data_IF_640302776406
#
_entry.id   IF_640302776406
#
_cell.length_a   1.000
_cell.length_b   1.000
_cell.length_c   1.000
_cell.angle_alpha   90.00
_cell.angle_beta   90.00
_cell.angle_gamma   90.00
#
_symmetry.space_group_name_H-M   'P 1'
#
loop_
_entity.id
_entity.type
_entity.pdbx_description
1 polymer ?
#
# COMPACT_ATOMS: atom_id res chain seq x y z
N UNK A 1 6.25 -17.69 -13.85
CA UNK A 1 5.15 -16.80 -13.86
C UNK A 1 5.93 -15.41 -14.36
N UNK A 2 6.91 -15.06 -13.87
CA UNK A 2 8.24 -13.97 -14.38
C UNK A 2 8.17 -13.75 -15.61
N UNK A 3 8.49 -15.15 -16.60
CA UNK A 3 8.81 -15.09 -17.64
C UNK A 3 7.36 -14.79 -18.51
N UNK A 4 6.29 -15.40 -18.28
CA UNK A 4 5.14 -15.03 -18.61
C UNK A 4 4.30 -13.97 -18.78
N UNK A 5 5.18 -13.58 -17.90
CA UNK A 5 4.06 -11.96 -17.31
C UNK A 5 4.71 -11.34 -17.99
N UNK A 6 6.18 -11.23 -18.22
CA UNK A 6 6.83 -10.45 -19.24
C UNK A 6 6.64 -10.73 -20.64
N UNK A 7 6.45 -11.37 -21.58
CA UNK A 7 5.93 -11.83 -22.92
C UNK A 7 5.06 -10.89 -22.87
N UNK A 8 4.08 -10.82 -21.84
CA UNK A 8 2.50 -9.60 -22.36
C UNK A 8 3.08 -7.76 -21.98
N UNK A 9 3.62 -8.01 -21.05
CA UNK A 9 4.16 -6.61 -20.57
C UNK A 9 5.68 -5.98 -20.41
N UNK A 10 6.65 -6.85 -21.21
CA UNK A 10 7.88 -6.47 -20.98
C UNK A 10 8.69 -7.40 -19.76
N UNK A 11 8.58 -6.32 -18.62
CA UNK A 11 9.61 -6.73 -17.51
C UNK A 11 8.44 -6.97 -16.14
N UNK A 12 8.38 -7.95 -15.74
CA UNK A 12 8.00 -8.23 -14.88
C UNK A 12 8.42 -9.35 -13.34
N UNK A 13 8.02 -9.07 -12.43
CA UNK A 13 8.60 -9.92 -10.70
C UNK A 13 7.62 -11.43 -11.29
N UNK A 14 7.00 -11.03 -11.61
CA UNK A 14 5.72 -12.85 -11.77
C UNK A 14 5.23 -12.55 -10.20
N UNK A 15 4.90 -11.51 -9.73
CA UNK A 15 4.41 -11.75 -8.14
C UNK A 15 2.89 -12.10 -8.10
N UNK A 16 2.00 -10.46 -8.94
CA UNK A 16 0.65 -10.81 -9.13
C UNK A 16 0.11 -12.44 -9.25
N UNK A 17 0.81 -12.85 -10.73
CA UNK A 17 0.50 -13.98 -10.89
C UNK A 17 0.36 -15.38 -10.23
N UNK A 18 1.65 -15.31 -8.95
CA UNK A 18 2.01 -16.18 -8.46
C UNK A 18 1.17 -15.93 -6.87
N UNK A 19 0.62 -15.16 -6.69
CA UNK A 19 -0.48 -14.20 -5.63
C UNK A 19 -1.13 -15.33 -6.09
N UNK A 20 -1.88 -14.70 -6.99
CA UNK A 20 -3.25 -15.30 -7.83
C UNK A 20 -3.38 -16.74 -7.90
N UNK A 21 -2.27 -17.48 -8.23
CA UNK A 21 -2.48 -18.88 -8.50
C UNK A 21 -2.66 -19.74 -6.86
N UNK A 22 -1.62 -18.94 -6.22
CA UNK A 22 -1.39 -19.39 -4.70
C UNK A 22 -2.35 -19.55 -4.04
N UNK A 23 -3.42 -18.01 -3.74
CA UNK A 23 -4.48 -17.79 -3.36
C UNK A 23 -4.08 -17.37 -1.52
N UNK A 24 -3.02 -16.98 -1.39
CA UNK A 24 -2.56 -17.11 0.02
C UNK A 24 -1.41 -15.77 0.21
N UNK A 25 -1.75 -15.42 1.29
CA UNK A 25 -0.84 -14.27 1.72
C UNK A 25 0.73 -15.00 1.50
N UNK A 26 1.40 -14.00 0.68
CA UNK A 26 3.43 -14.38 0.59
C UNK A 26 3.81 -13.37 1.22
N UNK A 27 4.77 -13.54 2.40
CA UNK A 27 6.07 -12.47 2.78
C UNK A 27 7.13 -12.99 1.58
N UNK A 28 7.63 -11.71 1.27
CA UNK A 28 8.28 -11.75 0.34
C UNK A 28 9.62 -10.90 0.97
N UNK A 29 10.52 -12.03 1.43
CA UNK A 29 11.58 -11.54 1.71
C UNK A 29 13.23 -11.36 0.89
N UNK A 30 12.87 -11.74 -0.06
CA UNK A 30 13.99 -11.57 -1.26
C UNK A 30 13.23 -12.33 -2.66
N UNK A 31 14.06 -11.95 -3.94
CA UNK A 31 13.31 -11.88 -4.95
C UNK A 31 13.96 -14.29 -5.36
N UNK A 32 14.71 -14.59 -4.46
CA UNK A 32 14.68 -16.00 -4.16
C UNK A 32 13.74 -16.77 -3.02
N UNK A 33 13.61 -15.76 -1.88
CA UNK A 33 12.79 -16.12 -0.73
C UNK A 33 11.36 -15.57 -0.52
N UNK A 34 10.86 -16.38 -0.57
CA UNK A 34 8.90 -16.47 -0.67
C UNK A 34 8.80 -17.37 0.28
N UNK A 35 7.63 -16.99 1.65
CA UNK A 35 7.08 -17.41 2.27
C UNK A 35 5.74 -17.62 2.35
N UNK A 36 4.93 -18.44 1.96
CA UNK A 36 3.52 -18.61 2.59
C UNK A 36 2.97 -18.30 3.99
N UNK A 37 2.49 -17.10 3.97
CA UNK A 37 2.14 -17.02 5.58
C UNK A 37 0.58 -16.32 5.90
N UNK A 38 0.56 -17.24 7.21
CA UNK A 38 -0.87 -16.60 7.95
C UNK A 38 -1.66 -15.17 7.91
N UNK A 39 -2.44 -15.06 7.48
CA UNK A 39 -3.18 -13.48 7.92
C UNK A 39 -3.29 -14.30 9.33
N UNK A 40 -3.19 -13.11 10.66
CA UNK A 40 -3.46 -12.67 12.49
C UNK A 40 -5.58 -13.30 11.65
N UNK A 41 -5.61 -14.09 12.92
CA UNK A 41 -7.14 -14.28 12.69
C UNK A 41 -7.99 -12.84 12.70
N UNK A 42 -9.30 -13.02 12.07
CA UNK A 42 -9.86 -11.49 11.98
C UNK A 42 -10.71 -11.89 13.30
N UNK A 43 -10.40 -10.72 13.86
CA UNK A 43 -11.01 -10.09 15.07
C UNK A 43 -12.50 -9.46 14.73
N UNK A 44 -13.53 -9.33 15.23
CA UNK A 44 -14.83 -8.15 15.62
C UNK A 44 -14.35 -6.75 16.09
N UNK A 45 -12.74 -6.55 15.65
CA UNK A 45 -12.69 -4.75 16.07
C UNK A 45 -13.21 -3.82 15.37
N UNK A 46 -13.43 -2.55 15.55
CA UNK A 46 -13.91 -1.47 14.96
C UNK A 46 -12.67 -1.42 13.97
N UNK A 47 -11.18 -1.52 14.03
CA UNK A 47 -10.36 -1.09 13.19
C UNK A 47 -10.37 -2.14 11.60
N UNK A 48 -10.23 -1.91 10.86
CA UNK A 48 -9.92 -2.34 9.18
C UNK A 48 -8.55 -1.88 8.60
N UNK A 49 -8.24 -3.01 7.52
CA UNK A 49 -7.72 -2.52 6.15
C UNK A 49 -8.52 -2.62 5.21
N UNK A 50 -9.10 -1.64 4.23
CA UNK A 50 -10.04 -1.79 2.86
C UNK A 50 -8.99 -1.06 2.07
N UNK A 51 -9.61 -1.34 0.73
CA UNK A 51 -9.68 -0.84 -0.50
C UNK A 51 -10.38 0.36 -0.70
N UNK A 52 -9.68 1.23 -1.40
CA UNK A 52 -10.55 2.76 -1.80
C UNK A 52 -10.54 2.57 -3.72
N UNK A 53 -11.43 2.34 -4.64
CA UNK A 53 -11.20 2.69 -5.61
C UNK A 53 -11.47 4.28 -5.87
N UNK A 54 -9.95 4.36 -6.72
CA UNK A 54 -9.88 5.74 -7.23
C UNK A 54 -10.67 6.05 -8.47
N UNK A 55 -11.61 5.12 -8.85
CA UNK A 55 -12.15 5.22 -10.32
C UNK A 55 -11.04 5.72 -11.28
N UNK A 56 -9.98 5.81 -11.70
CA UNK A 56 -8.82 6.34 -12.46
C UNK A 56 -8.17 4.76 -12.65
N UNK A 57 -8.02 4.50 -14.21
CA UNK A 57 -7.11 3.94 -15.02
C UNK A 57 -5.47 4.20 -14.65
N UNK A 58 -5.25 3.30 -13.44
CA UNK A 58 -3.86 3.71 -13.72
C UNK A 58 -2.67 3.11 -14.90
N UNK A 59 -1.94 4.19 -15.29
CA UNK A 59 -0.93 3.26 -16.00
C UNK A 59 0.47 3.01 -15.58
N UNK A 60 1.00 1.53 -15.39
CA UNK A 60 2.24 0.95 -14.58
C UNK A 60 3.44 2.05 -15.46
N UNK A 61 3.67 1.78 -16.80
CA UNK A 61 4.58 2.49 -16.81
C UNK A 61 5.07 3.51 -16.60
N UNK A 62 4.40 5.17 -16.59
CA UNK A 62 4.55 5.72 -16.59
C UNK A 62 5.45 6.50 -15.14
N UNK A 63 4.60 5.93 -13.82
CA UNK A 63 4.45 4.99 -12.75
C UNK A 63 6.20 4.86 -12.53
N UNK A 64 6.56 4.09 -13.27
CA UNK A 64 7.64 3.01 -12.83
C UNK A 64 9.17 4.36 -13.37
N UNK A 65 8.88 5.17 -15.06
CA UNK A 65 9.36 5.80 -15.48
C UNK A 65 9.70 6.78 -14.00
N UNK A 66 8.80 7.36 -13.52
CA UNK A 66 8.46 8.48 -12.63
C UNK A 66 9.81 8.46 -12.00
N UNK A 67 9.39 6.83 -11.21
CA UNK A 67 10.23 6.62 -9.77
C UNK A 67 11.46 6.19 -10.31
N UNK A 68 11.91 5.66 -11.46
CA UNK A 68 13.14 5.31 -11.85
C UNK A 68 14.39 6.73 -12.33
N UNK A 69 13.44 7.62 -12.11
CA UNK A 69 14.06 8.98 -12.63
C UNK A 69 14.64 9.72 -10.81
N UNK A 70 13.35 9.57 -10.46
CA UNK A 70 13.49 10.32 -9.01
C UNK A 70 14.47 9.26 -7.67
N UNK A 71 14.78 7.72 -8.54
CA UNK A 71 15.88 7.01 -8.25
C UNK A 71 17.46 7.44 -8.59
N UNK A 72 17.40 8.56 -9.44
CA UNK A 72 18.85 9.15 -9.89
C UNK A 72 19.39 9.96 -8.46
N UNK A 73 18.56 10.34 -7.84
CA UNK A 73 18.60 11.29 -6.81
C UNK A 73 19.05 10.82 -5.60
N UNK A 74 20.14 11.26 -4.54
CA UNK A 74 20.48 10.50 -3.44
C UNK A 74 19.68 10.66 -2.61
N UNK A 75 19.16 11.47 -2.08
CA UNK A 75 18.52 12.02 -0.79
C UNK A 75 16.75 10.68 -1.37
N UNK A 76 16.71 10.85 -2.25
CA UNK A 76 15.21 9.93 -2.65
C UNK A 76 16.07 8.47 -2.33
N UNK A 77 17.11 8.08 -3.11
CA UNK A 77 17.52 6.79 -2.24
C UNK A 77 17.59 6.63 -1.23
N UNK A 78 17.95 6.95 -0.51
CA UNK A 78 18.32 7.51 1.17
C UNK A 78 16.94 7.20 1.33
N UNK A 79 15.86 8.12 1.17
CA UNK A 79 14.71 8.02 1.70
C UNK A 79 14.01 6.68 1.99
N UNK A 80 14.21 6.36 0.30
CA UNK A 80 13.84 4.67 -0.23
C UNK A 80 14.05 3.45 1.02
N UNK A 81 15.51 3.35 1.03
CA UNK A 81 16.37 2.38 2.22
C UNK A 81 16.00 2.82 3.15
N UNK A 82 16.18 3.73 3.85
CA UNK A 82 15.93 4.35 5.24
C UNK A 82 14.53 4.19 5.81
N UNK A 83 13.76 5.12 5.26
CA UNK A 83 12.73 5.66 5.76
C UNK A 83 11.80 4.83 5.29
N UNK A 84 11.29 4.41 3.59
CA UNK A 84 10.53 3.56 3.50
C UNK A 84 10.32 2.25 4.00
N UNK A 85 11.37 1.76 3.14
CA UNK A 85 11.65 0.36 3.59
C UNK A 85 11.62 0.12 5.45
N UNK A 86 11.92 0.73 6.11
CA UNK A 86 12.22 0.99 7.99
C UNK A 86 10.56 0.62 7.86
N UNK A 87 9.39 1.67 7.73
CA UNK A 87 8.18 1.57 7.67
C UNK A 87 7.40 0.65 7.21
N UNK A 88 7.83 0.35 6.41
CA UNK A 88 7.30 -1.25 5.41
C UNK A 88 7.43 -2.11 6.31
N UNK A 89 8.26 -2.65 6.88
CA UNK A 89 9.09 -3.81 7.30
C UNK A 89 8.71 -4.14 8.80
N UNK A 90 8.33 -2.65 9.11
CA UNK A 90 7.68 -2.67 10.85
C UNK A 90 6.26 -2.50 10.67
N UNK A 91 5.22 -2.53 9.38
CA UNK A 91 3.96 -2.47 9.36
C UNK A 91 3.78 -4.07 8.99
N UNK A 92 4.81 -4.69 8.06
CA UNK A 92 5.15 -5.98 8.19
C UNK A 92 4.78 -7.02 9.54
N UNK A 93 5.68 -6.46 10.37
CA UNK A 93 5.92 -7.25 11.41
C UNK A 93 4.64 -6.96 12.28
N UNK A 94 4.67 -5.94 12.21
CA UNK A 94 3.48 -5.44 13.23
C UNK A 94 1.49 -6.32 12.96
N UNK A 95 1.54 -6.17 11.40
CA UNK A 95 0.41 -7.25 11.26
C UNK A 95 0.49 -8.53 11.55
N UNK A 96 1.94 -9.09 11.13
CA UNK A 96 2.00 -10.44 11.59
C UNK A 96 1.90 -11.04 13.17
N UNK A 97 2.24 -10.05 13.82
CA UNK A 97 2.42 -10.36 15.32
C UNK A 97 1.10 -9.43 15.99
N UNK A 98 0.04 -8.86 15.28
CA UNK A 98 -1.25 -8.18 15.70
C UNK A 98 -0.92 -7.38 16.64
N UNK A 99 0.17 -6.46 16.72
CA UNK A 99 0.29 -5.14 17.34
C UNK A 99 -0.33 -4.13 16.32
N UNK A 100 -1.73 -4.19 16.82
CA UNK A 100 -2.49 -3.05 16.09
C UNK A 100 -2.44 -1.46 16.64
N UNK A 101 -1.53 -1.74 17.56
CA UNK A 101 -1.06 0.32 17.86
C UNK A 101 0.28 0.67 17.25
N UNK A 102 1.37 -0.45 17.42
CA UNK A 102 2.51 -0.05 16.60
C UNK A 102 2.02 0.32 14.60
N UNK A 103 1.53 -0.74 14.67
CA UNK A 103 0.46 -0.89 13.41
C UNK A 103 0.11 0.37 12.61
N UNK A 104 -0.59 1.22 13.67
CA UNK A 104 -1.23 2.25 13.14
C UNK A 104 0.00 3.19 12.87
N UNK A 105 0.62 3.66 13.76
CA UNK A 105 2.02 4.43 14.30
C UNK A 105 2.76 4.17 13.01
N UNK A 106 2.92 3.12 12.75
CA UNK A 106 3.74 2.84 11.40
C UNK A 106 3.16 3.28 10.14
N UNK A 107 2.24 2.71 9.61
CA UNK A 107 1.06 3.17 8.54
C UNK A 107 1.22 4.84 8.54
N UNK A 108 0.82 5.47 9.56
CA UNK A 108 0.86 7.03 9.56
C UNK A 108 2.11 7.59 8.92
N UNK A 109 3.35 7.03 9.56
CA UNK A 109 4.24 7.55 8.92
C UNK A 109 4.83 7.16 7.31
N UNK A 110 4.40 5.85 7.37
CA UNK A 110 4.34 5.48 5.51
C UNK A 110 3.71 6.47 4.60
N UNK A 111 2.23 6.52 5.43
CA UNK A 111 1.33 7.55 4.09
C UNK A 111 2.10 9.09 4.48
N UNK A 112 3.10 9.55 5.56
CA UNK A 112 3.24 10.65 4.94
C UNK A 112 4.32 10.98 4.47
N UNK A 113 5.32 9.63 4.36
CA UNK A 113 6.35 9.40 3.31
C UNK A 113 6.03 9.32 1.83
N UNK A 114 4.86 8.41 1.85
CA UNK A 114 3.82 8.23 0.49
C UNK A 114 3.60 9.74 -0.26
N UNK A 115 3.03 10.41 0.79
CA UNK A 115 2.39 11.99 0.42
C UNK A 115 3.65 13.11 -0.07
N UNK A 116 4.67 13.05 1.19
CA UNK A 116 5.45 14.08 0.62
C UNK A 116 6.73 13.57 -0.75
N UNK A 117 7.12 11.36 -0.96
CA UNK A 117 7.84 11.69 -1.86
C UNK A 117 7.32 11.00 -3.32
N UNK A 118 6.14 10.98 -3.06
CA UNK A 118 5.47 9.86 -4.10
C UNK A 118 4.18 10.80 -4.75
N UNK A 119 3.86 11.87 -4.50
CA UNK A 119 3.14 13.07 -4.90
C UNK A 119 2.65 12.77 -6.00
N UNK A 120 3.83 12.79 -6.95
CA UNK A 120 3.37 13.08 -8.58
C UNK A 120 2.53 10.90 -8.79
N UNK A 121 3.06 10.38 -8.27
CA UNK A 121 2.19 8.72 -8.78
C UNK A 121 1.00 8.39 -7.43
N UNK A 122 0.57 9.80 -7.13
CA UNK A 122 -0.69 9.59 -6.20
C UNK A 122 -1.71 10.70 -7.46
N UNK A 123 -2.76 10.46 -7.68
CA UNK A 123 -3.77 11.42 -8.51
C UNK A 123 -4.10 12.62 -8.04
N UNK A 124 -4.15 14.05 -8.26
CA UNK A 124 -3.90 15.37 -7.83
C UNK A 124 -5.41 15.27 -6.87
N UNK A 125 -6.25 14.51 -7.37
CA UNK A 125 -7.80 14.72 -6.61
C UNK A 125 -7.47 14.29 -5.30
N UNK A 126 -6.69 13.32 -5.21
CA UNK A 126 -6.56 12.76 -3.68
C UNK A 126 -5.69 13.01 -2.71
N UNK A 127 -5.08 14.24 -3.55
CA UNK A 127 -3.60 14.57 -2.34
C UNK A 127 -4.56 15.28 -1.79
N UNK A 128 -5.23 16.27 -1.81
CA UNK A 128 -5.80 16.67 -0.32
C UNK A 128 -6.83 16.04 0.77
N UNK A 129 -7.14 14.58 0.31
CA UNK A 129 -8.02 13.37 1.05
C UNK A 129 -6.87 12.92 1.52
N UNK A 130 -5.98 12.76 1.15
CA UNK A 130 -4.58 11.66 1.35
C UNK A 130 -4.21 13.07 3.05
N UNK A 131 -3.66 14.06 2.67
CA UNK A 131 -3.96 14.77 3.50
C UNK A 131 -4.47 14.71 4.61
N UNK A 132 -5.86 15.10 4.17
CA UNK A 132 -7.14 14.77 5.59
C UNK A 132 -7.34 13.80 6.44
N UNK A 133 -7.25 12.67 5.53
CA UNK A 133 -6.58 11.38 6.76
C UNK A 133 -5.03 11.64 7.52
N UNK A 134 -3.83 11.90 6.90
CA UNK A 134 -3.04 12.30 7.99
C UNK A 134 -2.94 13.42 9.38
N UNK A 135 -4.05 14.40 9.01
CA UNK A 135 -4.36 15.35 10.04
C UNK A 135 -5.40 15.38 10.69
N UNK A 136 -6.29 14.32 10.84
CA UNK A 136 -7.43 13.94 11.63
C UNK A 136 -6.94 12.91 12.24
N UNK A 137 -5.86 12.02 11.94
CA UNK A 137 -6.15 10.68 12.54
C UNK A 137 -7.23 9.42 11.98
N UNK A 138 -8.34 9.84 11.28
CA UNK A 138 -9.67 8.90 10.61
C UNK A 138 -9.18 7.82 9.55
N UNK A 139 -8.07 7.87 8.93
CA UNK A 139 -7.65 6.86 7.62
C UNK A 139 -6.23 7.60 7.69
N UNK A 140 -5.69 5.97 6.90
CA UNK A 140 -4.41 6.13 6.50
C UNK A 140 -3.98 5.50 4.88
N UNK A 141 -3.55 6.40 3.92
CA UNK A 141 -3.71 5.34 2.72
C UNK A 141 -2.25 5.17 2.51
N UNK A 142 -1.88 4.38 1.51
CA UNK A 142 -0.79 3.32 1.08
C UNK A 142 -1.00 3.50 -0.61
N UNK A 143 0.17 3.19 -1.50
CA UNK A 143 -0.28 3.42 -2.87
C UNK A 143 -0.59 1.65 -2.77
N UNK A 144 -1.34 1.31 -3.50
CA UNK A 144 -1.71 -0.08 -4.21
C UNK A 144 -0.66 -0.50 -5.59
N UNK A 145 -0.11 -1.30 -5.24
CA UNK A 145 0.94 -1.10 -7.05
C UNK A 145 1.62 -0.24 -7.00
N UNK A 146 1.74 0.16 -8.68
CA UNK A 146 2.46 1.54 -9.04
C UNK A 146 1.79 2.86 -8.64
N UNK A 147 0.91 2.75 -8.29
CA UNK A 147 0.19 4.29 -8.08
C UNK A 147 -0.19 4.65 -9.57
N UNK A 148 -0.57 6.13 -9.77
CA UNK A 148 -1.41 6.49 -10.78
C UNK A 148 -2.54 6.10 -11.35
N UNK A 149 -3.35 5.32 -10.30
CA UNK A 149 -4.69 5.56 -10.54
C UNK A 149 -4.88 3.85 -9.36
N UNK A 150 -6.40 3.00 -10.22
CA UNK A 150 -6.69 2.21 -9.30
C UNK A 150 -7.15 2.22 -7.99
N UNK A 151 -6.51 0.98 -7.35
CA UNK A 151 -6.94 0.99 -5.56
C UNK A 151 -5.88 1.62 -4.66
N UNK A 152 -6.78 2.62 -3.87
CA UNK A 152 -5.32 2.70 -2.71
C UNK A 152 -5.76 1.47 -1.31
N UNK A 153 -4.56 1.41 -0.56
CA UNK A 153 -4.80 0.31 0.46
C UNK A 153 -4.85 1.57 1.79
N UNK A 154 -6.33 1.65 2.57
CA UNK A 154 -6.54 2.48 3.68
C UNK A 154 -6.41 1.33 5.34
N UNK A 155 -6.09 1.89 6.51
CA UNK A 155 -5.93 2.16 7.54
C UNK A 155 -6.58 2.58 8.31
N UNK A 156 -7.77 2.19 9.46
CA UNK A 156 -8.19 3.18 9.90
C UNK A 156 -8.85 2.15 11.42
N UNK A 157 -8.32 2.67 12.66
CA UNK A 157 -9.07 2.74 13.55
C UNK A 157 -10.76 2.19 13.84
N UNK A 158 -11.40 2.93 13.19
CA UNK A 158 -12.48 2.96 13.30
C UNK A 158 -13.62 2.84 11.95
N UNK A 159 -13.23 1.80 10.91
CA UNK A 159 -14.05 1.68 9.63
C UNK A 159 -15.32 2.06 9.54
N UNK A 160 -16.37 2.49 10.83
CA UNK A 160 -17.77 3.12 10.57
C UNK A 160 -17.42 4.45 10.10
N UNK A 161 -16.93 4.96 11.11
CA UNK A 161 -16.42 6.59 11.06
C UNK A 161 -15.80 7.09 9.72
N UNK A 162 -14.97 5.84 9.13
CA UNK A 162 -14.16 6.22 7.89
C UNK A 162 -15.09 6.01 6.80
N UNK A 163 -15.93 4.94 6.81
CA UNK A 163 -17.17 4.88 5.92
C UNK A 163 -18.20 5.97 5.71
N UNK A 164 -18.25 6.52 6.64
CA UNK A 164 -18.89 8.29 6.54
C UNK A 164 -18.38 9.50 6.08
N UNK A 165 -17.11 9.66 6.70
CA UNK A 165 -15.88 10.33 5.96
C UNK A 165 -15.57 10.74 4.90
N UNK A 166 -15.59 9.27 4.16
CA UNK A 166 -15.50 8.73 2.59
C UNK A 166 -16.26 8.59 1.74
N UNK A 167 -17.58 8.39 2.39
CA UNK A 167 -18.98 7.91 1.70
C UNK A 167 -18.80 8.32 -0.01
N UNK A 168 -18.33 9.36 -0.64
CA UNK A 168 -18.14 9.52 -1.78
C UNK A 168 -17.66 8.90 -2.37
N UNK A 169 -16.79 7.97 -2.18
CA UNK A 169 -15.78 6.66 -2.43
C UNK A 169 -16.10 5.38 -2.65
N UNK A 170 -16.08 4.16 -3.28
CA UNK A 170 -16.09 3.04 -2.64
C UNK A 170 -15.16 2.37 -2.27
N UNK A 171 -15.55 1.55 -1.12
CA UNK A 171 -14.99 1.36 -0.10
C UNK A 171 -14.82 -0.35 0.13
N UNK A 172 -13.97 -0.87 -0.19
CA UNK A 172 -13.98 -2.49 0.07
C UNK A 172 -13.02 -3.44 1.56
N UNK A 173 -13.96 -3.72 2.42
CA UNK A 173 -13.42 -4.12 3.62
C UNK A 173 -12.39 -5.45 3.14
N UNK A 174 -11.48 -5.29 3.69
CA UNK A 174 -10.15 -6.33 3.13
C UNK A 174 -9.78 -7.19 4.75
N UNK A 175 -10.03 -6.35 5.69
CA UNK A 175 -9.05 -7.24 7.01
C UNK A 175 -9.77 -6.45 8.32
N UNK A 176 -10.14 -6.93 9.30
CA UNK A 176 -10.49 -6.64 10.64
C UNK A 176 -9.71 -6.70 11.57
N UNK A 177 -9.37 -5.28 12.42
CA UNK A 177 -8.42 -5.81 13.68
C UNK A 177 -9.82 -5.67 15.13
#
# INVERSE_FOLDING_TARGET
FSEMESFFHGKSSGLDPLNSYLSLPILINSTTDLEPTGIPSQKEGKGAVFLMDSEQIGSTAPMVEIFMEKMKNEGFRKMISEEFALHTDACIQDFLQGDVKSLFSNVKQLSKVVLGNFKPMIPQKFHQLWQKGLDSDDYYLKLCGSGGGGYFLGFTEDYNKTKEILNQYKLELVYRF
#
